data_IF_217825481651
#
_entry.id   IF_217825481651
#
_cell.length_a   1.000
_cell.length_b   1.000
_cell.length_c   1.000
_cell.angle_alpha   90.00
_cell.angle_beta   90.00
_cell.angle_gamma   90.00
#
_symmetry.space_group_name_H-M   'P 1'
#
loop_
_entity.id
_entity.type
_entity.pdbx_description
1 polymer ?
#
# COMPACT_ATOMS: atom_id res chain seq x y z
N UNK A 1 -22.85 -6.51 1.88
CA UNK A 1 -20.91 -7.42 2.30
C UNK A 1 -20.64 -6.33 3.06
N UNK A 2 -20.20 -6.50 4.19
CA UNK A 2 -19.41 -5.73 5.15
C UNK A 2 -18.18 -6.26 4.76
N UNK A 3 -17.46 -5.43 3.68
CA UNK A 3 -15.97 -5.73 3.65
C UNK A 3 -15.48 -4.75 5.18
N UNK A 4 -15.00 -5.90 5.78
CA UNK A 4 -13.82 -5.21 6.84
C UNK A 4 -12.85 -4.39 6.32
N UNK A 5 -12.84 -3.20 6.60
CA UNK A 5 -12.39 -2.41 6.64
C UNK A 5 -11.05 -2.55 6.65
N UNK A 6 -10.04 -2.65 5.84
CA UNK A 6 -8.61 -2.47 6.10
C UNK A 6 -8.09 -1.12 6.58
N UNK A 7 -7.52 -0.65 7.48
CA UNK A 7 -7.10 0.82 8.14
C UNK A 7 -6.86 1.86 7.14
N UNK A 8 -6.49 0.98 6.34
CA UNK A 8 -6.42 2.30 5.42
C UNK A 8 -7.77 2.93 4.25
N UNK A 9 -8.53 1.92 4.14
CA UNK A 9 -9.81 2.39 3.48
C UNK A 9 -11.06 3.70 4.36
N UNK A 10 -10.19 3.82 5.08
CA UNK A 10 -10.78 5.22 6.03
C UNK A 10 -10.60 6.46 5.19
N UNK A 11 -9.32 6.63 4.52
CA UNK A 11 -9.56 7.96 3.17
C UNK A 11 -9.22 7.83 2.26
N UNK A 12 -10.01 8.77 1.93
CA UNK A 12 -10.61 8.88 0.34
C UNK A 12 -9.64 9.07 -0.57
N UNK A 13 -8.27 9.24 -0.71
CA UNK A 13 -7.48 9.41 -1.64
C UNK A 13 -7.11 7.76 -1.68
N UNK A 14 -7.08 7.04 -0.53
CA UNK A 14 -6.55 5.84 -1.08
C UNK A 14 -7.66 4.87 -1.74
N UNK A 15 -9.22 5.41 -1.85
CA UNK A 15 -10.26 4.29 -2.24
C UNK A 15 -10.05 5.07 -3.87
N UNK A 16 -9.77 6.58 -4.07
CA UNK A 16 -9.18 7.01 -6.01
C UNK A 16 -8.05 6.38 -6.36
N UNK A 17 -6.66 6.36 -5.43
CA UNK A 17 -6.08 5.59 -5.90
C UNK A 17 -6.06 3.79 -6.13
N UNK A 18 -6.66 3.52 -5.88
CA UNK A 18 -7.08 2.05 -6.07
C UNK A 18 -8.26 1.81 -7.33
N UNK A 19 -8.98 2.96 -7.78
CA UNK A 19 -9.95 2.72 -8.61
C UNK A 19 -9.22 3.40 -10.06
N UNK A 20 -7.52 3.55 -9.63
CA UNK A 20 -6.98 4.43 -10.97
C UNK A 20 -6.28 2.75 -11.18
N UNK A 21 -6.10 2.41 -10.08
CA UNK A 21 -4.83 1.24 -10.44
C UNK A 21 -5.64 0.21 -10.71
N UNK A 22 -7.02 0.21 -10.54
CA UNK A 22 -8.10 -1.04 -11.07
C UNK A 22 -7.83 -0.84 -12.47
N UNK A 23 -7.85 0.52 -13.25
CA UNK A 23 -7.66 0.71 -14.91
C UNK A 23 -6.38 0.18 -15.13
N UNK A 24 -5.59 -0.04 -14.55
CA UNK A 24 -4.09 -0.12 -15.38
C UNK A 24 -4.28 -1.39 -15.76
N UNK A 25 -3.25 -1.59 -17.17
CA UNK A 25 -3.00 -2.92 -17.70
C UNK A 25 -2.34 -3.64 -16.79
N UNK A 26 -1.98 -5.02 -17.30
CA UNK A 26 -0.90 -5.80 -16.21
C UNK A 26 0.55 -5.50 -16.44
N UNK A 27 0.94 -5.23 -17.53
CA UNK A 27 2.29 -4.51 -17.88
C UNK A 27 2.50 -3.15 -16.67
N UNK A 28 1.56 -2.16 -16.74
CA UNK A 28 1.95 -1.12 -16.12
C UNK A 28 1.67 -1.50 -14.65
N UNK A 29 0.56 -2.58 -13.91
CA UNK A 29 0.50 -2.74 -12.94
C UNK A 29 1.71 -3.35 -12.69
N UNK A 30 2.48 -4.51 -12.91
CA UNK A 30 4.23 -4.34 -12.97
C UNK A 30 5.01 -3.69 -12.74
N UNK A 31 5.12 -2.83 -13.66
CA UNK A 31 5.76 -1.23 -13.53
C UNK A 31 6.03 -0.52 -12.20
N UNK A 32 4.78 -0.47 -12.11
CA UNK A 32 4.09 0.62 -10.96
C UNK A 32 4.54 -0.60 -9.62
N UNK A 33 4.25 -1.25 -9.42
CA UNK A 33 4.42 -2.41 -8.45
C UNK A 33 6.03 -2.35 -8.31
N UNK A 34 6.75 -2.69 -9.38
CA UNK A 34 8.20 -2.33 -8.83
C UNK A 34 8.45 -0.72 -8.14
N UNK A 35 8.22 0.09 -9.20
CA UNK A 35 8.32 1.64 -8.70
C UNK A 35 7.68 1.67 -6.98
N UNK A 36 6.74 1.69 -6.81
CA UNK A 36 6.52 1.29 -5.46
C UNK A 36 6.93 0.56 -4.20
N UNK A 37 7.91 -0.74 -4.80
CA UNK A 37 8.85 -1.19 -3.86
C UNK A 37 10.15 -0.07 -3.71
N UNK A 38 10.38 0.24 -4.44
CA UNK A 38 11.47 1.25 -4.73
C UNK A 38 11.32 2.53 -3.82
N UNK A 39 10.45 2.98 -4.06
CA UNK A 39 9.79 4.02 -3.00
C UNK A 39 9.60 4.05 -1.66
N UNK A 40 8.81 2.60 -1.36
CA UNK A 40 9.07 1.95 -0.09
C UNK A 40 10.61 2.01 0.44
N UNK A 41 11.71 1.41 -0.74
CA UNK A 41 12.73 0.84 0.14
C UNK A 41 13.87 2.34 0.41
N UNK A 42 13.49 3.06 -0.06
CA UNK A 42 13.72 4.57 0.12
C UNK A 42 13.36 5.75 1.35
N UNK A 43 11.95 5.36 1.50
CA UNK A 43 11.94 5.85 2.44
C UNK A 43 12.01 5.47 3.80
N UNK A 44 12.23 3.64 3.78
CA UNK A 44 12.71 2.66 4.70
C UNK A 44 14.54 3.34 5.35
N UNK A 45 15.13 3.23 4.11
CA UNK A 45 16.70 3.98 4.01
C UNK A 45 16.70 5.31 4.89
N UNK A 46 16.32 6.35 4.36
CA UNK A 46 15.74 7.45 4.73
C UNK A 46 15.84 7.32 6.54
N UNK A 47 14.54 6.94 6.97
CA UNK A 47 14.08 5.91 8.17
C UNK A 47 15.14 5.53 8.91
N UNK A 48 16.12 4.83 8.66
CA UNK A 48 16.97 4.10 9.49
C UNK A 48 18.46 5.10 9.67
N UNK A 49 18.40 6.33 8.96
CA UNK A 49 19.13 7.55 9.31
C UNK A 49 18.64 8.55 10.65
N UNK A 50 17.41 8.27 10.96
CA UNK A 50 16.84 8.95 12.05
C UNK A 50 16.58 8.34 13.00
N UNK A 51 16.91 9.12 14.01
CA UNK A 51 16.65 7.90 15.32
C UNK A 51 15.22 8.14 15.87
N UNK A 52 15.39 6.26 15.65
CA UNK A 52 14.76 5.48 15.38
C UNK A 52 12.86 5.60 15.56
N UNK A 53 12.10 5.32 14.37
CA UNK A 53 10.72 5.45 14.21
C UNK A 53 10.61 5.11 15.18
N UNK A 54 9.18 5.08 15.66
CA UNK A 54 8.39 4.43 16.76
C UNK A 54 8.17 3.31 16.17
N UNK A 55 8.46 2.63 15.89
CA UNK A 55 7.84 1.08 15.25
C UNK A 55 6.25 1.19 15.34
N UNK A 56 5.35 1.53 14.74
CA UNK A 56 3.93 1.71 14.15
C UNK A 56 4.08 -0.08 13.80
N UNK A 57 4.56 -1.02 14.24
CA UNK A 57 4.06 -2.63 14.67
C UNK A 57 3.29 -2.16 16.04
N UNK A 58 2.56 -1.85 15.93
CA UNK A 58 1.33 -2.53 16.91
C UNK A 58 0.61 -4.07 16.31
N UNK A 59 1.23 -4.69 17.16
CA UNK A 59 1.11 -6.10 16.80
C UNK A 59 -0.27 -6.44 16.23
N UNK A 60 -1.13 -5.26 15.97
CA UNK A 60 -2.93 -5.33 15.41
C UNK A 60 -2.09 -5.35 13.38
N UNK A 61 -1.06 -4.46 13.07
CA UNK A 61 -0.79 -4.35 11.83
C UNK A 61 -0.01 -5.68 11.23
N UNK A 62 0.89 -6.24 12.02
CA UNK A 62 1.42 -7.82 11.65
C UNK A 62 0.65 -8.84 11.70
N UNK A 63 -0.78 -8.91 12.61
CA UNK A 63 -1.59 -9.51 13.14
C UNK A 63 -2.52 -9.64 11.50
N UNK A 64 -2.57 -7.96 11.05
CA UNK A 64 -3.54 -7.58 10.05
C UNK A 64 -2.72 -8.25 8.53
N UNK A 65 -1.29 -8.14 8.76
CA UNK A 65 -0.86 -8.86 7.40
C UNK A 65 -1.05 -10.74 6.99
N UNK A 66 -1.11 -11.03 8.78
CA UNK A 66 -1.42 -12.31 9.41
C UNK A 66 -2.67 -12.69 8.81
N UNK A 67 -3.83 -12.05 8.75
CA UNK A 67 -5.17 -12.10 8.60
C UNK A 67 -5.39 -11.84 6.89
N UNK A 68 -4.81 -10.87 6.24
CA UNK A 68 -4.49 -11.07 4.71
C UNK A 68 -4.11 -12.04 4.16
N UNK A 69 -3.28 -12.80 4.80
CA UNK A 69 -3.02 -14.61 3.94
C UNK A 69 -4.74 -15.50 4.01
N UNK A 70 -5.19 -14.99 5.13
CA UNK A 70 -6.48 -15.95 4.96
C UNK A 70 -7.72 -15.09 4.28
N UNK A 71 -7.52 -13.89 3.37
CA UNK A 71 -8.55 -13.44 2.76
C UNK A 71 -8.14 -12.48 1.39
N UNK A 72 -7.53 -13.10 0.78
CA UNK A 72 -7.55 -12.66 -0.72
C UNK A 72 -8.69 -12.33 -1.42
N UNK A 73 -9.34 -11.51 -1.08
CA UNK A 73 -11.08 -11.24 -1.43
C UNK A 73 -10.53 -9.88 -1.98
N UNK A 74 -9.84 -9.13 -2.09
CA UNK A 74 -9.49 -7.85 -3.12
C UNK A 74 -9.38 -7.88 -4.54
N UNK A 75 -9.59 -7.39 -5.57
CA UNK A 75 -9.44 -7.19 -6.39
C UNK A 75 -7.76 -7.32 -6.97
N UNK A 76 -6.63 -6.57 -6.33
CA UNK A 76 -5.17 -6.76 -6.54
C UNK A 76 -5.13 -7.73 -5.97
N UNK A 77 -5.54 -8.60 -4.81
CA UNK A 77 -4.91 -9.85 -4.03
C UNK A 77 -4.10 -10.82 -5.15
N UNK A 78 -5.48 -11.03 -6.22
CA UNK A 78 -5.10 -11.72 -7.85
C UNK A 78 -3.76 -11.01 -8.86
N UNK A 79 -3.29 -10.68 -8.44
CA UNK A 79 -2.20 -9.64 -8.77
C UNK A 79 -1.02 -9.92 -7.98
N UNK A 80 0.09 -10.82 -8.07
CA UNK A 80 1.20 -11.23 -7.71
C UNK A 80 1.92 -10.04 -7.20
N UNK A 81 2.66 -9.37 -8.10
CA UNK A 81 3.30 -7.68 -8.44
C UNK A 81 2.51 -6.91 -7.46
N UNK A 82 1.32 -6.40 -7.72
CA UNK A 82 0.67 -5.80 -7.16
C UNK A 82 0.17 -5.95 -5.12
N UNK A 83 -0.16 -7.06 -5.20
CA UNK A 83 -0.30 -7.46 -3.33
C UNK A 83 0.76 -7.56 -3.29
N UNK A 84 2.19 -7.79 -3.92
CA UNK A 84 3.38 -7.58 -2.69
C UNK A 84 3.89 -6.60 -2.33
N UNK A 85 3.84 -5.44 -3.59
CA UNK A 85 3.82 -3.88 -3.33
C UNK A 85 2.81 -3.13 -2.29
N UNK A 86 1.60 -3.75 -2.35
CA UNK A 86 0.84 -3.07 -1.34
C UNK A 86 1.08 -3.74 0.13
N UNK A 87 1.22 -4.82 0.05
CA UNK A 87 1.80 -5.47 1.60
C UNK A 87 3.26 -4.93 2.11
N UNK A 88 3.79 -4.40 1.16
CA UNK A 88 5.08 -3.48 1.61
C UNK A 88 5.04 -2.44 2.24
N UNK A 89 4.33 -1.64 1.25
CA UNK A 89 3.96 -0.40 1.67
C UNK A 89 2.86 -0.12 2.83
N UNK A 90 2.50 -1.27 2.89
CA UNK A 90 1.85 -1.31 4.28
C UNK A 90 2.01 -1.58 5.88
N UNK A 91 3.45 -1.70 5.67
CA UNK A 91 4.49 -1.52 6.32
C UNK A 91 4.92 -0.24 6.62
N UNK A 92 5.16 0.53 6.31
CA UNK A 92 5.34 1.98 6.37
C UNK A 92 4.54 2.78 7.39
N UNK A 93 4.97 3.92 8.33
CA UNK A 93 4.10 4.42 9.20
C UNK A 93 3.06 5.49 8.21
N UNK A 94 1.82 5.23 9.24
CA UNK A 94 0.48 5.77 8.22
C UNK A 94 0.96 7.07 7.45
N UNK A 95 1.41 8.15 7.65
CA UNK A 95 1.97 9.17 7.02
C UNK A 95 2.29 9.20 5.45
N UNK A 96 3.21 7.76 5.55
CA UNK A 96 3.97 8.00 4.51
C UNK A 96 3.24 6.94 3.27
N UNK A 97 2.53 6.10 3.84
CA UNK A 97 1.34 5.05 3.36
C UNK A 97 0.41 5.99 2.40
N UNK A 98 0.04 6.79 3.12
CA UNK A 98 -1.44 7.73 2.46
C UNK A 98 -0.97 9.15 1.75
N UNK A 99 0.44 9.54 1.96
CA UNK A 99 1.53 9.99 0.89
C UNK A 99 1.73 9.49 -0.41
N UNK A 100 2.43 8.45 -0.41
CA UNK A 100 2.29 7.61 -1.84
C UNK A 100 1.09 7.21 -2.03
N UNK A 101 -0.42 7.32 -1.43
CA UNK A 101 -1.51 6.75 -2.08
C UNK A 101 -2.10 8.30 -2.61
N UNK A 102 -2.19 9.37 -1.90
CA UNK A 102 -2.90 10.93 -2.07
C UNK A 102 -1.61 11.52 -3.81
N UNK A 103 -0.05 10.78 -3.78
CA UNK A 103 0.71 10.98 -4.52
C UNK A 103 0.19 10.20 -6.21
N UNK A 104 -0.11 9.02 -5.78
CA UNK A 104 -1.07 8.37 -6.95
C UNK A 104 -2.42 8.70 -7.71
N UNK A 105 -3.12 9.60 -6.62
CA UNK A 105 -4.28 9.60 -6.81
C UNK A 105 -4.50 11.29 -7.61
N UNK A 106 -3.26 12.03 -6.86
CA UNK A 106 -3.02 12.82 -8.21
C UNK A 106 -2.67 12.79 -9.41
N UNK A 107 -1.19 12.18 -9.49
CA UNK A 107 -0.97 11.84 -10.84
C UNK A 107 -1.14 11.25 -11.43
N UNK A 108 -2.14 10.68 -11.74
CA UNK A 108 -3.36 10.13 -12.42
C UNK A 108 -4.98 10.82 -13.27
N UNK A 109 -4.83 11.98 -12.70
CA UNK A 109 -5.48 13.33 -12.72
C UNK A 109 -5.39 13.98 -14.11
N UNK A 110 -3.50 14.52 -14.63
CA UNK A 110 -3.23 15.14 -14.93
C UNK A 110 -2.53 13.60 -16.47
#
# INVERSE_FOLDING_TARGET
>A
MNLKRRWYDEHNETLKAFEILQKLDTEQKRRLSADLIEIVKQIKDLHKEEEEPQLSIGIERVMGLFQQSVNERRWYDKNDDLKYALKTMSTLPNEDFFNIMEGLAVSLND
#
